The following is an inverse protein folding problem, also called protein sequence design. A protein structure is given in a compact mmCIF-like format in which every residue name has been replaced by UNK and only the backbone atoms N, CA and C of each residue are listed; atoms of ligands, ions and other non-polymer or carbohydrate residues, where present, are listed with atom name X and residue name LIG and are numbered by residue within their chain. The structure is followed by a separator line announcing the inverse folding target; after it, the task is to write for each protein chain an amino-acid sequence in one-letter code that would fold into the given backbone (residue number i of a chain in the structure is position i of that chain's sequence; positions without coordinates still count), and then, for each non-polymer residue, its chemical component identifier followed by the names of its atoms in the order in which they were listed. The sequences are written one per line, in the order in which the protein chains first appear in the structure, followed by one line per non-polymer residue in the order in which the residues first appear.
data_IF_740759116111
#
_entry.id   IF_740759116111
#
_cell.length_a   1.000
_cell.length_b   1.000
_cell.length_c   1.000
_cell.angle_alpha   90.00
_cell.angle_beta   90.00
_cell.angle_gamma   90.00
#
_symmetry.space_group_name_H-M   'P 1'
#
loop_
_entity.id
_entity.type
_entity.pdbx_description
1 polymer ?
#
# COMPACT_ATOMS: atom_id res chain seq x y z
N UNK A 1 6.10 -12.86 -2.53
CA UNK A 1 4.76 -12.89 -2.76
C UNK A 1 3.80 -13.93 -2.58
N UNK A 2 2.61 -14.40 -1.97
CA UNK A 2 1.94 -15.78 -2.03
C UNK A 2 1.94 -15.87 -4.24
N UNK A 3 2.24 -16.64 -4.22
CA UNK A 3 1.83 -17.10 -6.21
C UNK A 3 0.31 -16.82 -6.17
N UNK A 4 -0.68 -15.99 -7.07
CA UNK A 4 -1.57 -16.35 -7.57
C UNK A 4 -2.16 -17.69 -8.09
N UNK A 5 -3.32 -18.59 -7.63
CA UNK A 5 -3.03 -19.20 -8.10
C UNK A 5 -3.99 -19.02 -10.29
N UNK A 6 -3.00 -20.16 -10.31
CA UNK A 6 -3.24 -19.93 -12.02
C UNK A 6 -4.46 -21.20 -12.03
N UNK A 7 -5.59 -21.05 -12.12
CA UNK A 7 -6.79 -21.79 -11.34
C UNK A 7 -8.24 -21.75 -12.96
N UNK A 8 -7.98 -20.29 -13.39
CA UNK A 8 -9.05 -19.65 -14.54
C UNK A 8 -9.86 -19.26 -13.68
N UNK A 9 -9.74 -19.06 -12.21
CA UNK A 9 -11.48 -18.05 -11.35
C UNK A 9 -10.44 -16.65 -11.43
N UNK A 10 -10.99 -15.61 -11.52
CA UNK A 10 -10.84 -14.37 -11.39
C UNK A 10 -11.30 -14.44 -10.20
N UNK A 11 -10.83 -14.85 -8.92
CA UNK A 11 -10.83 -14.47 -7.68
C UNK A 11 -10.85 -13.10 -7.33
N UNK A 12 -10.76 -12.67 -5.79
CA UNK A 12 -10.67 -11.46 -5.43
C UNK A 12 -9.42 -10.67 -5.85
N UNK A 13 -7.92 -11.85 -5.55
CA UNK A 13 -6.95 -11.17 -5.65
C UNK A 13 -6.42 -10.84 -7.46
N UNK A 14 -7.34 -11.74 -8.22
CA UNK A 14 -7.13 -11.71 -9.69
C UNK A 14 -7.75 -10.14 -10.17
N UNK A 15 -8.74 -10.35 -9.48
CA UNK A 15 -9.18 -8.73 -9.58
C UNK A 15 -8.51 -7.69 -8.55
N UNK A 16 -8.12 -7.70 -7.80
CA UNK A 16 -7.42 -6.99 -6.66
C UNK A 16 -5.78 -6.59 -8.37
N UNK A 17 -5.37 -7.51 -9.05
CA UNK A 17 -4.15 -7.22 -9.23
C UNK A 17 -4.54 -6.71 -10.69
N UNK A 18 -5.93 -6.76 -11.44
CA UNK A 18 -6.32 -6.69 -12.89
C UNK A 18 -6.96 -5.01 -12.49
N UNK A 19 -7.26 -4.20 -11.43
CA UNK A 19 -7.06 -3.18 -10.77
C UNK A 19 -5.91 -2.39 -10.86
N UNK A 20 -5.29 -2.72 -10.21
CA UNK A 20 -3.71 -2.64 -10.33
C UNK A 20 -3.00 -2.29 -11.37
N UNK A 21 -3.34 -3.04 -12.38
CA UNK A 21 -2.74 -2.80 -14.00
C UNK A 21 -3.68 -1.99 -14.53
N UNK A 22 -4.74 -1.51 -14.16
CA UNK A 22 -5.76 -0.85 -15.21
C UNK A 22 -4.95 1.07 -14.36
N UNK A 23 -4.08 0.77 -12.82
CA UNK A 23 -4.27 2.04 -12.28
C UNK A 23 -2.63 2.04 -13.29
N UNK A 24 -1.41 1.40 -12.93
CA UNK A 24 -0.39 1.49 -14.06
C UNK A 24 -0.75 1.92 -15.11
N UNK A 25 -1.48 1.29 -15.85
CA UNK A 25 -1.63 1.66 -18.07
C UNK A 25 -2.61 3.12 -18.03
N UNK A 26 -2.60 3.58 -16.70
CA UNK A 26 -3.93 4.83 -16.98
C UNK A 26 -5.55 4.96 -17.54
N UNK A 27 -6.09 3.04 -17.16
CA UNK A 27 -7.26 2.63 -17.76
C UNK A 27 -8.15 3.31 -16.43
N UNK A 28 -9.34 3.39 -16.89
CA UNK A 28 -10.60 3.25 -15.63
C UNK A 28 -10.22 2.26 -14.54
N UNK A 29 -10.42 2.48 -13.81
CA UNK A 29 -9.95 1.91 -12.32
C UNK A 29 -11.56 1.12 -12.05
N UNK A 30 -11.15 0.04 -12.16
CA UNK A 30 -12.13 -0.99 -11.72
C UNK A 30 -11.66 -2.27 -11.24
N UNK A 31 -12.24 -2.74 -10.19
CA UNK A 31 -12.31 -4.74 -9.63
C UNK A 31 -13.10 -5.15 -10.63
N UNK A 32 -13.35 -5.02 -11.57
CA UNK A 32 -14.43 -6.10 -12.91
C UNK A 32 -13.16 -7.36 -13.41
N UNK A 33 -13.68 -7.97 -13.95
CA UNK A 33 -12.98 -8.80 -14.36
C UNK A 33 -12.55 -8.39 -15.64
N UNK A 34 -11.39 -8.90 -16.20
CA UNK A 34 -11.37 -8.59 -17.84
C UNK A 34 -11.81 -9.15 -19.26
N UNK A 35 -12.25 -8.50 -19.92
CA UNK A 35 -12.83 -8.78 -20.93
C UNK A 35 -11.90 -9.76 -21.53
N UNK A 36 -11.95 -10.75 -21.90
CA UNK A 36 -11.32 -11.66 -23.06
C UNK A 36 -11.24 -11.15 -24.80
N UNK A 37 -9.85 -10.93 -24.87
CA UNK A 37 -9.60 -10.44 -26.47
C UNK A 37 -9.77 -9.27 -26.31
N UNK A 38 -10.02 -8.01 -25.30
CA UNK A 38 -10.14 -6.88 -25.11
C UNK A 38 -9.12 -5.67 -25.58
N UNK A 39 -8.95 -4.76 -25.46
CA UNK A 39 -8.16 -3.64 -25.65
C UNK A 39 -7.52 -3.60 -24.51
N UNK A 40 -7.92 -4.55 -23.45
CA UNK A 40 -6.81 -3.95 -22.34
C UNK A 40 -6.28 -4.96 -22.02
N UNK A 41 -6.70 -6.52 -22.42
CA UNK A 41 -6.00 -7.72 -22.43
C UNK A 41 -4.85 -7.41 -23.35
N UNK A 42 -4.81 -6.70 -24.45
CA UNK A 42 -3.68 -6.83 -25.19
C UNK A 42 -2.71 -5.70 -25.20
N UNK A 43 -3.26 -4.65 -24.66
CA UNK A 43 -2.14 -3.89 -24.07
C UNK A 43 -1.39 -4.31 -22.56
N UNK A 44 -2.11 -4.96 -21.81
CA UNK A 44 -1.57 -5.53 -20.60
C UNK A 44 -0.44 -6.65 -20.98
N UNK A 45 -0.66 -7.50 -22.10
CA UNK A 45 -0.07 -8.20 -22.92
C UNK A 45 1.23 -7.84 -23.39
N UNK A 46 1.06 -6.57 -23.88
CA UNK A 46 1.58 -5.82 -24.58
C UNK A 46 3.22 -4.81 -23.97
N UNK A 47 2.84 -5.31 -22.30
CA UNK A 47 3.79 -4.63 -21.33
C UNK A 47 4.87 -5.24 -21.38
N UNK A 48 6.34 -4.35 -21.02
CA UNK A 48 7.40 -5.29 -21.58
C UNK A 48 8.32 -4.98 -19.78
N UNK A 49 7.39 -3.67 -18.76
CA UNK A 49 7.96 -2.79 -17.91
C UNK A 49 6.66 -2.70 -17.22
N UNK A 50 6.96 -2.79 -16.05
CA UNK A 50 5.92 -1.83 -15.35
C UNK A 50 5.89 -0.15 -15.58
N UNK A 51 4.68 0.49 -15.67
CA UNK A 51 4.83 1.26 -16.04
C UNK A 51 4.91 2.12 -14.91
N UNK A 52 4.90 4.05 -14.75
CA UNK A 52 4.72 4.49 -13.60
C UNK A 52 3.23 4.75 -13.64
N UNK A 53 2.45 4.66 -12.34
CA UNK A 53 0.91 4.84 -12.74
C UNK A 53 0.64 6.55 -12.96
N UNK A 54 -0.35 7.17 -13.54
CA UNK A 54 -0.58 8.62 -13.98
C UNK A 54 -1.00 8.90 -12.37
N UNK A 55 -0.58 10.40 -12.38
CA UNK A 55 -0.51 10.57 -10.86
C UNK A 55 0.11 10.42 -9.62
N UNK A 56 1.18 9.86 -10.15
CA UNK A 56 2.39 9.28 -9.29
C UNK A 56 2.69 10.70 -8.92
N UNK A 57 3.49 11.04 -7.60
CA UNK A 57 4.15 12.17 -7.34
C UNK A 57 5.55 12.30 -7.63
N UNK A 58 5.92 12.17 -8.83
CA UNK A 58 7.51 11.84 -10.20
C UNK A 58 8.30 12.88 -9.43
N UNK A 59 8.16 14.14 -9.38
CA UNK A 59 8.83 15.36 -8.89
C UNK A 59 9.05 15.46 -6.96
N UNK A 60 8.95 13.84 -6.49
CA UNK A 60 9.59 13.96 -5.42
C UNK A 60 10.59 12.76 -5.49
N UNK A 61 11.78 12.54 -4.88
CA UNK A 61 12.95 11.67 -4.71
C UNK A 61 11.96 10.12 -4.83
N UNK A 62 11.37 10.29 -3.29
CA UNK A 62 10.75 8.85 -3.14
C UNK A 62 9.77 8.78 -3.22
N UNK A 63 8.52 8.65 -3.18
CA UNK A 63 7.09 8.35 -3.48
C UNK A 63 5.77 7.32 -3.07
N UNK A 64 5.20 7.20 -2.40
CA UNK A 64 3.28 6.14 -3.21
C UNK A 64 2.91 6.60 -3.52
N UNK A 65 2.31 5.64 -4.07
CA UNK A 65 0.43 6.18 -4.39
C UNK A 65 -0.26 5.08 -3.95
N UNK A 66 -1.12 4.86 -3.25
CA UNK A 66 -1.96 4.14 -2.50
C UNK A 66 -3.39 4.13 -2.72
N UNK A 67 -3.48 3.06 -3.95
CA UNK A 67 -5.52 3.26 -4.41
C UNK A 67 -6.09 2.38 -4.14
N UNK A 68 -7.07 2.77 -2.82
CA UNK A 68 -7.63 2.53 -2.11
C UNK A 68 -8.81 1.56 -2.57
N UNK A 69 -8.90 1.56 -4.56
CA UNK A 69 -10.12 1.05 -4.85
C UNK A 69 -9.30 -0.75 -5.05
N UNK A 70 -8.08 -0.87 -5.80
CA UNK A 70 -7.40 -1.77 -5.91
C UNK A 70 -6.93 -2.14 -4.79
N UNK A 71 -6.47 -1.70 -3.74
CA UNK A 71 -6.06 -2.28 -2.39
C UNK A 71 -4.45 -2.51 -2.43
N UNK A 72 -3.80 -1.29 -2.95
CA UNK A 72 -2.71 -1.85 -3.68
C UNK A 72 -1.57 -0.46 -2.88
N UNK A 73 -0.51 -0.29 -2.66
CA UNK A 73 0.69 0.70 -2.31
C UNK A 73 1.60 0.37 -3.64
N UNK A 74 1.79 1.39 -4.31
CA UNK A 74 2.75 1.13 -5.71
C UNK A 74 3.97 2.75 -5.29
N UNK A 75 5.15 2.00 -4.90
CA UNK A 75 6.41 2.86 -4.53
C UNK A 75 7.39 3.04 -5.49
N UNK A 76 7.90 4.20 -5.52
CA UNK A 76 8.71 4.63 -6.76
C UNK A 76 9.97 5.57 -6.42
N UNK A 77 10.45 5.89 -7.32
CA UNK A 77 11.87 6.57 -7.06
C UNK A 77 11.73 7.89 -8.37
N UNK A 78 11.53 8.84 -8.00
CA UNK A 78 11.24 10.30 -9.21
C UNK A 78 10.49 9.29 -10.39
N UNK A 79 11.07 9.74 -11.42
CA UNK A 79 11.06 9.38 -12.91
C UNK A 79 11.91 8.35 -12.90
N UNK A 80 12.34 7.23 -12.15
CA UNK A 80 13.34 6.17 -12.58
C UNK A 80 12.31 5.00 -12.61
N UNK A 81 11.32 5.11 -12.07
CA UNK A 81 10.17 4.20 -12.39
C UNK A 81 9.52 3.60 -10.94
N UNK A 82 8.73 2.44 -10.73
CA UNK A 82 8.06 1.72 -9.81
C UNK A 82 9.05 0.75 -9.39
N UNK A 83 9.00 0.88 -8.08
CA UNK A 83 9.92 0.28 -7.07
C UNK A 83 9.47 -0.82 -6.81
N UNK A 84 8.32 -0.72 -5.99
CA UNK A 84 7.46 -1.84 -5.72
C UNK A 84 5.81 -1.38 -5.55
N UNK A 85 5.26 -3.02 -5.71
CA UNK A 85 4.17 -3.18 -6.07
C UNK A 85 3.27 -3.63 -5.35
N UNK A 86 2.95 -3.12 -3.84
CA UNK A 86 2.30 -4.18 -2.65
C UNK A 86 0.51 -4.02 -2.48
N UNK A 87 0.44 -5.71 -2.64
CA UNK A 87 -0.95 -5.84 -1.79
C UNK A 87 -0.83 -4.97 -0.36
N UNK A 88 -2.14 -4.02 -0.40
CA UNK A 88 -2.24 -3.24 0.76
C UNK A 88 -3.92 -3.41 1.19
N UNK A 89 -4.21 -3.23 2.99
CA UNK A 89 -5.11 -3.48 3.24
C UNK A 89 -5.45 -1.85 3.81
N UNK A 90 -6.73 -1.08 3.37
CA UNK A 90 -6.51 0.47 4.07
C UNK A 90 -7.93 -0.01 5.06
N UNK A 91 -8.53 1.42 5.13
CA UNK A 91 -9.02 1.81 6.64
C UNK A 91 -10.69 1.34 5.73
N UNK A 92 -11.28 0.08 6.36
CA UNK A 92 -12.76 0.12 6.85
C UNK A 92 -13.99 1.19 7.19
N UNK A 93 -15.11 0.66 6.07
CA UNK A 93 -16.26 1.55 6.50
C UNK A 93 -16.04 2.57 7.89
N UNK A 94 -16.52 3.71 8.33
CA UNK A 94 -16.38 4.07 9.43
C UNK A 94 -15.29 4.70 9.77
N UNK A 95 -14.13 4.55 9.18
CA UNK A 95 -12.57 4.23 9.16
C UNK A 95 -11.67 4.79 8.37
N UNK A 96 -12.73 5.36 7.57
CA UNK A 96 -11.47 5.09 6.25
C UNK A 96 -9.90 6.18 5.92
N UNK A 97 -9.46 5.72 5.23
CA UNK A 97 -8.39 6.37 4.80
C UNK A 97 -8.29 7.24 4.21
N UNK A 98 -7.75 8.43 4.77
CA UNK A 98 -7.80 9.66 3.93
C UNK A 98 -7.44 10.07 2.34
N UNK A 99 -7.63 10.62 1.41
CA UNK A 99 -7.79 11.01 0.23
C UNK A 99 -6.48 12.13 0.49
N UNK A 100 -5.85 12.05 0.34
CA UNK A 100 -4.52 13.02 0.25
C UNK A 100 -3.82 13.09 -1.57
N UNK A 101 -3.74 14.33 -2.00
CA UNK A 101 -2.87 14.37 -3.12
C UNK A 101 -1.40 14.58 -2.85
N UNK A 102 -1.22 15.04 -1.65
CA UNK A 102 0.30 14.71 -1.33
C UNK A 102 0.09 14.72 0.39
N UNK A 103 0.82 13.82 1.30
CA UNK A 103 1.46 14.14 2.17
C UNK A 103 2.97 13.31 2.76
N UNK A 104 3.71 14.59 3.34
CA UNK A 104 5.28 13.75 3.69
C UNK A 104 4.98 13.56 5.50
N UNK A 105 5.84 12.05 4.95
CA UNK A 105 5.48 10.86 6.31
C UNK A 105 6.41 11.84 6.92
N UNK A 106 6.09 11.91 8.30
CA UNK A 106 6.64 12.82 9.35
C UNK A 106 7.02 12.00 10.62
N UNK A 107 7.05 10.29 11.07
CA UNK A 107 6.69 9.76 11.63
C UNK A 107 7.41 8.58 11.44
N UNK A 108 8.44 7.84 11.66
CA UNK A 108 8.82 6.54 11.30
C UNK A 108 9.18 6.02 12.95
N UNK A 109 8.68 4.81 13.19
CA UNK A 109 9.08 4.43 14.65
C UNK A 109 9.55 2.50 14.74
N UNK A 110 10.52 2.16 15.01
CA UNK A 110 10.99 0.92 14.41
C UNK A 110 10.52 0.04 15.58
N UNK A 111 9.98 0.55 16.83
CA UNK A 111 9.64 -0.05 18.00
C UNK A 111 10.33 -1.57 18.67
N UNK A 112 11.77 -0.78 18.69
CA UNK A 112 12.85 -1.92 18.99
C UNK A 112 12.94 -2.58 20.30
N UNK A 113 11.94 -2.19 21.16
CA UNK A 113 11.56 -2.53 22.20
C UNK A 113 10.32 -3.75 22.53
N UNK A 114 9.54 -3.89 21.44
CA UNK A 114 8.97 -4.77 21.14
C UNK A 114 8.93 -5.32 19.75
N UNK A 115 9.85 -5.59 19.49
CA UNK A 115 10.14 -6.21 17.91
C UNK A 115 9.78 -6.12 16.37
N UNK A 116 9.48 -4.76 17.26
CA UNK A 116 8.70 -3.94 15.68
C UNK A 116 7.42 -3.37 15.72
N UNK A 117 6.80 -3.94 17.17
CA UNK A 117 5.19 -3.95 16.94
C UNK A 117 4.66 -2.74 17.86
N UNK A 118 3.81 -1.77 17.38
CA UNK A 118 3.27 -0.65 18.17
C UNK A 118 1.93 -0.68 18.38
N UNK A 119 1.31 -0.85 19.50
CA UNK A 119 -0.42 -0.83 19.83
C UNK A 119 -0.60 0.96 19.57
N UNK A 120 -1.76 0.80 18.61
CA UNK A 120 -2.40 1.58 18.22
C UNK A 120 -3.11 2.40 19.68
N UNK A 121 -3.12 3.90 19.88
CA UNK A 121 -3.68 4.34 21.11
C UNK A 121 -4.98 4.66 20.70
N UNK A 122 -5.53 4.78 19.63
CA UNK A 122 -6.46 5.42 19.40
C UNK A 122 -7.58 3.76 19.35
N UNK A 123 -7.00 2.96 18.74
CA UNK A 123 -7.56 1.95 18.25
C UNK A 123 -6.62 0.16 18.37
N UNK A 124 -6.77 0.60 19.90
CA UNK A 124 -5.87 -0.90 20.46
C UNK A 124 -5.86 -1.88 19.78
N UNK A 125 -5.38 -3.14 19.46
CA UNK A 125 -5.64 -4.70 18.87
C UNK A 125 -6.30 -5.60 20.45
N UNK A 126 -7.21 -5.84 20.21
CA UNK A 126 -7.80 -6.83 21.85
C UNK A 126 -5.95 -7.62 21.78
N UNK A 127 -5.81 -8.08 23.28
CA UNK A 127 -4.19 -9.17 23.68
C UNK A 127 -4.28 -10.19 22.72
N UNK A 128 -5.80 -10.65 22.37
CA UNK A 128 -5.55 -12.07 21.70
C UNK A 128 -5.89 -11.91 20.21
N UNK A 129 -6.19 -11.28 19.41
CA UNK A 129 -6.43 -10.82 18.16
C UNK A 129 -5.17 -10.94 17.01
N UNK A 130 -4.86 -11.73 16.93
CA UNK A 130 -3.49 -11.87 15.76
C UNK A 130 -4.02 -11.86 14.06
N UNK A 131 -5.36 -11.53 14.02
CA UNK A 131 -5.69 -10.69 12.88
C UNK A 131 -5.75 -9.75 12.57
N UNK A 132 -6.05 -8.59 13.83
CA UNK A 132 -6.01 -7.34 13.70
C UNK A 132 -4.95 -6.69 15.15
N UNK A 133 -3.91 -7.51 14.59
CA UNK A 133 -2.88 -6.97 15.60
C UNK A 133 -2.26 -6.10 14.80
N UNK A 134 -1.70 -4.32 15.23
CA UNK A 134 -0.80 -3.91 16.14
C UNK A 134 0.19 -3.35 14.59
N UNK A 135 0.79 -2.03 14.37
CA UNK A 135 1.27 -1.32 13.70
C UNK A 135 2.49 -1.77 13.76
N UNK A 136 3.15 -2.69 13.14
CA UNK A 136 4.39 -3.16 12.63
C UNK A 136 5.26 -2.30 12.20
N UNK A 137 6.51 -1.48 12.62
CA UNK A 137 7.51 -0.76 11.93
C UNK A 137 6.78 0.61 11.38
N UNK A 138 5.50 1.73 11.77
CA UNK A 138 4.89 2.19 11.03
C UNK A 138 5.56 3.56 10.22
N UNK A 139 5.13 3.68 9.38
CA UNK A 139 5.44 5.25 8.66
C UNK A 139 4.33 6.42 8.86
N UNK A 140 3.95 7.15 9.70
CA UNK A 140 3.26 7.90 9.87
C UNK A 140 3.30 9.04 8.57
N UNK A 141 2.24 9.67 8.01
CA UNK A 141 1.73 10.09 6.71
C UNK A 141 0.32 11.19 7.16
N UNK A 142 -0.35 10.79 8.36
CA UNK A 142 -1.90 11.51 8.34
C UNK A 142 -2.66 11.57 9.87
N UNK A 143 -1.95 12.74 10.59
CA UNK A 143 -2.58 12.60 11.97
C UNK A 143 -3.53 10.71 12.48
N UNK A 144 -2.62 10.40 12.39
CA UNK A 144 -2.48 8.78 13.54
C UNK A 144 -2.71 8.05 12.18
N UNK A 145 -2.84 8.22 10.76
CA UNK A 145 -2.76 6.97 9.64
C UNK A 145 -1.09 7.08 9.17
N UNK A 146 -0.89 5.39 9.09
CA UNK A 146 0.58 4.90 8.66
C UNK A 146 0.50 4.27 7.89
N UNK A 147 1.26 3.81 7.16
CA UNK A 147 1.68 2.80 6.53
C UNK A 147 2.48 1.46 7.37
N UNK A 148 2.34 0.35 8.15
CA UNK A 148 2.85 -0.47 8.73
C UNK A 148 2.92 -1.83 8.26
N UNK A 149 3.22 -2.95 8.99
CA UNK A 149 3.14 -4.09 8.70
C UNK A 149 1.66 -4.73 9.33
N UNK A 150 1.53 -5.68 8.89
CA UNK A 150 0.38 -6.39 9.55
C UNK A 150 0.25 -8.09 9.24
N UNK A 151 -0.17 -8.89 10.34
CA UNK A 151 -0.21 -10.00 10.35
C UNK A 151 -1.32 -10.47 8.78
N UNK A 152 -2.57 -9.64 8.51
CA UNK A 152 -3.47 -10.07 7.96
C UNK A 152 -3.77 -8.52 6.57
N UNK A 153 -3.61 -8.91 5.75
CA UNK A 153 -3.78 -8.22 4.49
C UNK A 153 -4.76 -8.59 3.98
N UNK A 154 -5.95 -8.62 3.84
CA UNK A 154 -6.74 -8.65 2.94
C UNK A 154 -6.87 -7.76 1.89
N UNK A 155 -7.60 -8.69 0.44
CA UNK A 155 -7.76 -7.50 -0.44
C UNK A 155 -8.79 -6.45 -0.91
N UNK A 156 -9.34 -6.44 0.41
CA UNK A 156 -10.15 -5.12 0.80
C UNK A 156 -10.12 -4.24 1.93
N UNK A 157 -10.75 -3.22 2.27
CA UNK A 157 -10.43 -2.43 3.39
C UNK A 157 -10.94 -3.06 4.96
N UNK A 158 -9.72 -2.71 5.54
CA UNK A 158 -10.01 -3.96 7.01
C UNK A 158 -9.20 -3.33 8.01
N UNK A 159 -8.21 -1.97 7.59
CA UNK A 159 -7.85 -1.27 9.01
C UNK A 159 -8.62 -0.43 9.54
N UNK A 160 -8.45 0.53 10.23
CA UNK A 160 -8.87 1.96 11.18
C UNK A 160 -7.97 3.06 10.50
N UNK A 161 -8.44 3.20 9.37
CA UNK A 161 -7.71 4.43 8.86
C UNK A 161 -5.83 4.17 8.19
N UNK A 162 -5.08 3.13 8.50
CA UNK A 162 -4.02 3.05 8.45
C UNK A 162 -3.62 1.64 7.27
N UNK A 163 -2.92 2.09 6.52
CA UNK A 163 -2.08 1.25 5.06
C UNK A 163 -1.42 -0.24 5.64
N UNK A 164 -2.18 -1.14 6.08
CA UNK A 164 -1.27 -2.68 6.02
C UNK A 164 -0.49 -3.17 4.54
N UNK A 165 0.44 -3.20 5.26
CA UNK A 165 1.23 -3.99 4.35
C UNK A 165 1.51 -5.55 4.98
N UNK A 166 1.86 -6.33 4.55
CA UNK A 166 2.58 -7.75 4.94
C UNK A 166 3.72 -7.41 5.78
N UNK A 167 4.27 -8.05 6.51
CA UNK A 167 5.50 -7.92 7.46
C UNK A 167 6.86 -7.80 6.92
N UNK A 168 6.84 -8.48 5.54
CA UNK A 168 8.00 -8.84 4.78
C UNK A 168 7.89 -7.57 3.62
N UNK A 169 7.01 -7.26 3.29
CA UNK A 169 6.44 -5.57 2.53
C UNK A 169 7.43 -4.74 3.19
N UNK A 170 6.80 -4.69 4.44
CA UNK A 170 6.91 -3.36 5.50
C UNK A 170 8.52 -3.34 5.63
N UNK A 171 9.48 -4.56 5.98
CA UNK A 171 10.81 -4.58 5.75
C UNK A 171 11.36 -3.96 4.42
N UNK A 172 11.09 -4.59 3.45
CA UNK A 172 11.77 -3.97 1.94
C UNK A 172 11.39 -3.14 1.90
N UNK A 173 10.41 -1.95 2.17
CA UNK A 173 9.74 -0.30 1.98
C UNK A 173 11.11 0.45 3.15
N UNK A 174 10.83 -0.23 4.57
CA UNK A 174 11.49 0.49 5.39
C UNK A 174 13.41 0.18 5.44
N UNK A 175 13.94 -0.84 4.44
CA UNK A 175 14.99 -0.96 4.57
C UNK A 175 15.20 -0.19 3.14
N UNK A 176 14.54 0.28 1.75
CA UNK A 176 14.89 1.09 0.80
C UNK A 176 14.68 2.55 1.05
N UNK A 177 13.70 2.77 2.12
CA UNK A 177 14.11 4.09 2.43
C UNK A 177 14.90 4.57 3.55
N UNK A 178 15.97 3.07 4.26
CA UNK A 178 17.39 3.14 4.68
C UNK A 178 16.80 4.32 5.83
N UNK A 179 15.82 3.24 6.59
CA UNK A 179 15.27 3.72 7.73
C UNK A 179 15.58 2.28 8.40
N UNK A 180 16.13 1.22 8.90
CA UNK A 180 16.38 0.07 9.19
C UNK A 180 17.62 0.22 10.01
N UNK A 181 18.13 1.21 9.69
CA UNK A 181 19.63 1.37 10.96
C UNK A 181 18.98 2.19 12.21
N UNK A 182 17.77 2.77 11.98
CA UNK A 182 17.26 3.70 13.13
C UNK A 182 17.36 3.12 14.81
N UNK A 183 18.17 3.64 15.38
CA UNK A 183 17.96 3.19 16.83
C UNK A 183 17.19 3.62 17.55
N UNK A 184 16.16 4.23 17.05
CA UNK A 184 14.61 4.88 17.93
C UNK A 184 13.71 5.61 16.97
N UNK A 185 13.08 6.22 17.36
CA UNK A 185 11.75 6.92 16.59
C UNK A 185 12.24 8.22 15.58
N UNK A 186 12.23 8.58 14.37
CA UNK A 186 12.63 9.67 13.38
C UNK A 186 11.41 10.23 13.43
N UNK A 187 11.92 11.38 13.92
CA UNK A 187 10.91 12.62 13.20
C UNK A 187 11.42 13.04 11.75
N UNK A 188 12.38 13.04 11.71
CA UNK A 188 12.73 13.80 10.70
C UNK A 188 12.31 13.88 9.56
N UNK A 189 11.32 14.55 8.98
CA UNK A 189 10.95 14.30 7.74
C UNK A 189 12.00 14.02 6.19
N UNK A 190 12.90 14.85 6.63
CA UNK A 190 14.16 14.59 5.50
C UNK A 190 15.03 13.38 5.56
N UNK A 191 15.04 12.62 6.92
CA UNK A 191 15.49 11.65 6.74
C UNK A 191 14.42 10.59 6.55
N UNK A 192 12.94 10.52 6.43
CA UNK A 192 11.99 9.76 5.95
C UNK A 192 12.04 9.48 4.46
N UNK A 193 12.10 10.44 4.13
CA UNK A 193 12.25 11.23 2.68
C UNK A 193 11.20 10.25 1.91
N UNK A 194 9.99 10.37 2.16
CA UNK A 194 8.73 9.98 1.36
C UNK A 194 7.67 10.36 1.22
N UNK A 195 7.37 10.92 0.02
CA UNK A 195 5.84 11.46 -0.13
C UNK A 195 5.18 10.45 -0.68
N UNK A 196 3.95 10.47 0.33
CA UNK A 196 2.44 9.68 -0.03
C UNK A 196 1.25 10.28 -0.52
N UNK A 197 0.72 9.77 -1.41
CA UNK A 197 -0.68 9.91 -2.23
C UNK A 197 -1.48 8.75 -1.55
N UNK A 198 -3.06 9.26 -1.72
CA UNK A 198 -4.00 7.95 -1.55
C UNK A 198 -4.88 8.42 -2.00
N UNK A 199 -5.45 7.67 -3.47
CA UNK A 199 -6.87 8.14 -3.76
C UNK A 199 -7.74 6.72 -4.34
N UNK A 200 -8.43 7.34 -5.03
CA UNK A 200 -9.79 6.06 -5.18
C UNK A 200 -10.66 6.36 -3.98
N UNK A 201 -11.64 4.86 -4.30
CA UNK A 201 -12.48 4.84 -2.70
C UNK A 201 -12.40 3.64 -2.84
N UNK A 202 -12.61 3.04 -1.86
CA UNK A 202 -13.15 1.32 -2.20
C UNK A 202 -14.25 0.75 -2.81
N UNK A 203 -14.51 0.54 -3.84
CA UNK A 203 -15.78 -0.43 -4.08
C UNK A 203 -15.90 -1.87 -4.04
N UNK A 204 -16.46 -2.80 -3.59
CA UNK A 204 -16.77 -4.30 -3.14
C UNK A 204 -16.52 -4.85 -4.30
N UNK A 205 -16.26 -6.17 -4.52
CA UNK A 205 -15.73 -6.90 -5.75
C UNK A 205 -17.49 -7.19 -6.39
N UNK A 206 -17.56 -7.04 -7.90
CA UNK A 206 -18.96 -6.98 -8.11
C UNK A 206 -19.36 -8.49 -8.46
#
# INVERSE_FOLDING_TARGET
MTPLAVDGISGPLTRQQLCTARVLLGLPVSRSDMAMGGDEEAELLALTSVPIPPGAPTDHERWTLIDMTCQVLIAGTGTSGVTFVFPASTGSAGYETRVLAEAAAFRFDPALDNGGWHDSTEFPAAYDNPLNGNLYRPIYFSNGQAIHGANNVPPQPASKGCVRLRVDHQDQLVAWLGLDDADGPVWMKRRINLTVSTLGSYLPDP
#
